data_IF_515385364382
#
_entry.id   IF_515385364382
#
_cell.length_a   1.000
_cell.length_b   1.000
_cell.length_c   1.000
_cell.angle_alpha   90.00
_cell.angle_beta   90.00
_cell.angle_gamma   90.00
#
_symmetry.space_group_name_H-M   'P 1'
#
loop_
_entity.id
_entity.type
_entity.pdbx_description
1 polymer ?
#
# COMPACT_ATOMS: atom_id res chain seq x y z
N UNK A 1 -18.32 -13.72 13.85
CA UNK A 1 -17.92 -15.44 13.78
C UNK A 1 -16.69 -15.82 12.39
N UNK A 2 -18.02 -15.69 11.46
CA UNK A 2 -17.05 -16.24 10.56
C UNK A 2 -15.67 -15.53 9.88
N UNK A 3 -15.69 -13.76 9.96
CA UNK A 3 -14.74 -12.87 9.84
C UNK A 3 -13.71 -13.20 11.25
N UNK A 4 -14.06 -13.42 12.02
CA UNK A 4 -12.97 -13.68 13.71
C UNK A 4 -11.79 -14.60 12.85
N UNK A 5 -12.43 -15.86 12.85
CA UNK A 5 -12.12 -17.32 12.42
C UNK A 5 -10.77 -17.31 10.89
N UNK A 6 -11.76 -16.17 9.75
CA UNK A 6 -10.83 -15.84 8.52
C UNK A 6 -9.35 -14.85 9.19
N UNK A 7 -9.79 -13.88 9.92
CA UNK A 7 -8.93 -12.85 10.66
C UNK A 7 -7.70 -13.92 11.23
N UNK A 8 -8.06 -14.75 11.99
CA UNK A 8 -7.13 -15.12 13.08
C UNK A 8 -6.25 -16.35 12.15
N UNK A 9 -7.11 -16.98 11.02
CA UNK A 9 -6.44 -18.39 10.20
C UNK A 9 -5.31 -17.48 9.34
N UNK A 10 -5.77 -15.55 9.04
CA UNK A 10 -4.59 -15.03 8.20
C UNK A 10 -3.68 -14.62 8.92
N UNK A 11 -3.98 -14.41 10.14
CA UNK A 11 -3.06 -13.79 11.47
C UNK A 11 -1.75 -14.86 10.93
N UNK A 12 -2.22 -15.93 11.73
CA UNK A 12 -1.79 -17.16 12.12
C UNK A 12 -0.55 -17.76 10.56
N UNK A 13 -1.19 -17.52 9.38
CA UNK A 13 -0.24 -17.44 8.44
C UNK A 13 0.69 -16.69 8.27
N UNK A 14 0.24 -15.62 8.57
CA UNK A 14 1.66 -14.28 8.65
C UNK A 14 2.65 -14.54 9.87
N UNK A 15 1.92 -14.57 10.77
CA UNK A 15 2.90 -15.28 11.84
C UNK A 15 4.10 -16.24 11.37
N UNK A 16 3.25 -17.60 11.17
CA UNK A 16 4.15 -18.34 10.95
C UNK A 16 5.35 -18.29 9.74
N UNK A 17 4.71 -17.16 8.62
CA UNK A 17 6.04 -16.93 7.70
C UNK A 17 6.96 -16.37 8.15
N UNK A 18 6.99 -15.71 9.17
CA UNK A 18 7.52 -15.04 10.22
C UNK A 18 8.72 -15.69 10.96
N UNK A 19 8.54 -17.02 10.81
CA UNK A 19 9.25 -18.29 11.49
C UNK A 19 9.64 -19.35 11.20
N UNK A 20 8.83 -19.73 9.65
CA UNK A 20 9.55 -20.58 8.71
C UNK A 20 9.85 -20.57 7.56
N UNK A 21 10.44 -21.02 7.39
CA UNK A 21 11.44 -20.72 5.50
C UNK A 21 10.19 -21.88 4.94
N UNK A 22 9.29 -22.19 4.92
CA UNK A 22 8.25 -22.95 4.49
C UNK A 22 7.33 -22.28 3.14
N UNK A 23 7.93 -23.58 2.15
CA UNK A 23 7.37 -23.00 0.56
C UNK A 23 6.68 -21.43 0.05
N UNK A 24 6.97 -21.13 -0.51
CA UNK A 24 6.17 -19.37 -0.70
C UNK A 24 4.83 -19.70 -1.49
N UNK A 25 5.02 -20.70 -2.10
CA UNK A 25 3.12 -20.32 -2.86
C UNK A 25 2.07 -20.81 -2.02
N UNK A 26 1.70 -21.57 -1.21
CA UNK A 26 0.28 -22.08 -0.38
C UNK A 26 -0.27 -21.41 0.29
N UNK A 27 0.99 -20.76 0.94
CA UNK A 27 0.81 -19.54 2.03
C UNK A 27 -0.39 -18.56 1.72
N UNK A 28 1.16 -17.80 0.68
CA UNK A 28 0.51 -16.66 -0.25
C UNK A 28 -1.41 -16.58 -0.97
N UNK A 29 -1.70 -17.59 -1.35
CA UNK A 29 -3.29 -17.84 -1.95
C UNK A 29 -3.95 -17.60 -1.14
N UNK A 30 -3.78 -18.97 0.60
CA UNK A 30 -4.36 -18.29 2.08
C UNK A 30 -4.60 -17.08 2.06
N UNK A 31 -3.56 -16.38 2.35
CA UNK A 31 -3.68 -15.34 3.17
C UNK A 31 -3.89 -14.03 1.71
N UNK A 32 -4.15 -14.20 0.63
CA UNK A 32 -4.85 -13.50 -1.06
C UNK A 32 -6.36 -13.86 -0.49
N UNK A 33 -6.79 -15.43 -0.76
CA UNK A 33 -8.30 -15.67 -0.17
C UNK A 33 -9.19 -15.20 0.97
N UNK A 34 -8.63 -15.23 2.02
CA UNK A 34 -8.50 -14.15 3.42
C UNK A 34 -8.64 -12.78 3.58
N UNK A 35 -7.56 -12.09 2.54
CA UNK A 35 -8.05 -10.69 2.50
C UNK A 35 -9.05 -10.03 1.18
N UNK A 36 -8.95 -11.37 0.32
CA UNK A 36 -10.50 -10.77 -0.37
C UNK A 36 -11.75 -10.94 0.34
N UNK A 37 -11.93 -12.14 1.11
CA UNK A 37 -13.57 -12.20 2.04
C UNK A 37 -13.00 -11.01 3.01
N UNK A 38 -12.24 -10.56 3.76
CA UNK A 38 -12.46 -9.59 4.87
C UNK A 38 -12.98 -8.07 4.00
N UNK A 39 -12.41 -7.47 3.05
CA UNK A 39 -12.61 -6.72 1.63
C UNK A 39 -13.86 -6.87 1.46
N UNK A 40 -14.49 -8.08 1.39
CA UNK A 40 -15.97 -8.24 0.80
C UNK A 40 -16.59 -8.01 2.22
N UNK A 41 -16.05 -8.90 3.50
CA UNK A 41 -16.78 -8.39 4.98
C UNK A 41 -16.92 -7.41 4.87
N UNK A 42 -15.83 -6.06 4.89
CA UNK A 42 -16.21 -4.64 5.06
C UNK A 42 -17.40 -3.91 4.42
N UNK A 43 -17.07 -4.24 2.85
CA UNK A 43 -17.84 -3.73 2.12
C UNK A 43 -19.42 -3.78 2.43
N UNK A 44 -20.24 -5.12 3.01
CA UNK A 44 -21.39 -5.40 3.49
C UNK A 44 -21.98 -4.28 4.42
N UNK A 45 -20.89 -4.19 5.03
CA UNK A 45 -21.77 -2.99 6.56
C UNK A 45 -20.82 -2.19 7.26
N UNK A 46 -21.00 -1.13 8.23
CA UNK A 46 -20.26 -0.12 8.88
C UNK A 46 -19.64 -0.82 10.03
N UNK A 47 -20.70 -1.59 10.71
CA UNK A 47 -19.80 -2.38 11.61
C UNK A 47 -18.72 -3.64 11.86
N UNK A 48 -19.14 -4.16 10.19
CA UNK A 48 -17.94 -4.84 10.19
C UNK A 48 -16.83 -4.29 9.78
N UNK A 49 -16.39 -3.16 8.84
CA UNK A 49 -15.48 -2.07 9.53
C UNK A 49 -14.88 -1.83 10.51
N UNK A 50 -15.69 -1.66 11.14
CA UNK A 50 -15.24 -1.17 12.85
C UNK A 50 -14.85 -2.74 13.20
N UNK A 51 -15.47 -4.04 13.31
CA UNK A 51 -15.15 -5.02 13.58
C UNK A 51 -13.35 -5.50 13.06
N UNK A 52 -13.46 -5.09 11.82
CA UNK A 52 -11.85 -4.86 11.22
C UNK A 52 -11.15 -4.29 11.44
N UNK A 53 -11.21 -2.77 11.75
CA UNK A 53 -10.74 -1.28 12.39
C UNK A 53 -9.96 -1.98 13.25
N UNK A 54 -10.45 -2.83 14.69
CA UNK A 54 -9.56 -3.13 15.44
C UNK A 54 -8.41 -4.09 15.42
N UNK A 55 -8.17 -4.57 13.69
CA UNK A 55 -7.19 -5.11 13.70
C UNK A 55 -6.36 -4.19 12.71
N UNK A 56 -6.84 -2.89 12.39
CA UNK A 56 -5.75 -2.23 11.82
C UNK A 56 -4.23 -2.38 11.96
N UNK A 57 -3.76 -2.08 13.41
CA UNK A 57 -2.72 -2.04 13.54
C UNK A 57 -1.97 -3.31 13.01
N UNK A 58 -2.42 -4.67 13.31
CA UNK A 58 -1.65 -5.68 12.76
C UNK A 58 -1.63 -5.56 11.23
N UNK A 59 -2.66 -5.10 10.39
CA UNK A 59 -2.74 -5.38 9.09
C UNK A 59 -1.76 -4.35 8.53
N UNK A 60 -1.78 -2.73 9.31
CA UNK A 60 -0.24 -2.22 8.51
C UNK A 60 0.86 -2.71 8.72
N UNK A 61 1.21 -3.72 10.10
CA UNK A 61 2.57 -4.47 10.28
C UNK A 61 2.61 -4.93 9.30
N UNK A 62 1.59 -5.56 8.34
CA UNK A 62 2.10 -6.88 7.55
C UNK A 62 1.39 -6.23 6.47
N UNK A 63 1.54 -4.81 5.99
CA UNK A 63 0.96 -4.29 4.63
C UNK A 63 1.53 -4.43 3.70
N UNK A 64 2.94 -4.13 3.67
CA UNK A 64 4.22 -5.21 2.91
C UNK A 64 4.42 -5.92 2.19
N UNK A 65 3.60 -7.14 2.61
CA UNK A 65 3.41 -8.38 2.35
C UNK A 65 2.31 -8.70 1.02
N UNK A 66 2.77 -9.39 0.11
CA UNK A 66 2.17 -9.20 -1.48
C UNK A 66 2.08 -7.90 -2.54
N UNK A 67 2.68 -6.70 -1.55
CA UNK A 67 2.28 -5.77 -3.06
C UNK A 67 3.28 -5.66 -3.94
N UNK A 68 4.32 -6.74 -4.12
CA UNK A 68 5.15 -6.12 -5.54
C UNK A 68 4.38 -7.60 -6.53
N UNK A 69 3.49 -8.12 -6.33
CA UNK A 69 3.01 -9.36 -7.02
C UNK A 69 2.31 -8.25 -8.23
N UNK A 70 1.94 -8.49 -9.29
CA UNK A 70 1.17 -8.34 -10.07
C UNK A 70 0.08 -8.71 -10.28
N UNK A 71 0.21 -10.19 -9.89
CA UNK A 71 -0.90 -11.57 -10.65
C UNK A 71 -1.57 -11.15 -9.19
N UNK A 72 -1.50 -10.95 -8.17
CA UNK A 72 -2.17 -10.69 -6.61
C UNK A 72 -2.78 -9.21 -6.54
N UNK A 73 -2.42 -8.65 -7.39
CA UNK A 73 -3.34 -7.19 -7.39
C UNK A 73 -4.80 -7.12 -6.56
N UNK A 74 -4.79 -7.57 -6.23
CA UNK A 74 -6.26 -7.92 -5.23
C UNK A 74 -6.21 -8.60 -3.89
N UNK A 75 -5.25 -8.36 -3.14
CA UNK A 75 -5.64 -8.36 -1.75
C UNK A 75 -4.97 -8.72 -1.03
N UNK A 76 -3.43 -7.62 -0.48
CA UNK A 76 -2.61 -7.57 0.45
C UNK A 76 -3.38 -7.03 1.76
N UNK A 77 -2.85 -7.63 2.83
CA UNK A 77 -3.34 -6.49 4.52
C UNK A 77 -3.48 -5.54 4.42
N UNK A 78 -2.59 -4.55 3.52
CA UNK A 78 -2.95 -3.17 3.17
C UNK A 78 -4.68 -2.96 2.98
N UNK A 79 -5.03 -3.73 1.58
CA UNK A 79 -6.29 -4.02 1.18
C UNK A 79 -6.97 -4.24 2.05
N UNK A 80 -7.28 -4.67 3.17
CA UNK A 80 -8.22 -5.02 4.23
C UNK A 80 -7.76 -3.62 4.97
N UNK A 81 -6.88 -3.32 5.45
CA UNK A 81 -6.77 -1.93 6.25
C UNK A 81 -7.27 -0.89 5.60
N UNK A 82 -7.14 -0.90 4.27
CA UNK A 82 -8.29 0.53 4.05
C UNK A 82 -9.13 0.31 4.02
N UNK A 83 -9.79 -0.94 3.64
CA UNK A 83 -11.59 -1.10 3.43
C UNK A 83 -12.12 -1.64 4.90
N UNK A 84 -11.52 -1.61 5.72
CA UNK A 84 -11.93 -0.95 7.14
C UNK A 84 -12.43 0.23 7.63
N UNK A 85 -12.05 1.00 6.59
CA UNK A 85 -12.54 2.29 6.76
C UNK A 85 -13.08 3.00 5.78
N UNK A 86 -12.66 2.74 4.33
CA UNK A 86 -13.20 3.43 3.21
C UNK A 86 -14.47 3.77 3.83
N UNK A 87 -14.88 5.21 3.30
CA UNK A 87 -16.11 5.73 3.03
C UNK A 87 -17.11 5.59 4.53
N UNK A 88 -16.33 5.78 5.53
CA UNK A 88 -16.45 5.86 7.01
C UNK A 88 -16.02 7.42 7.84
N UNK A 89 -16.45 8.04 7.38
CA UNK A 89 -16.24 9.42 8.56
C UNK A 89 -16.07 8.87 9.52
N UNK A 90 -16.63 7.94 10.46
CA UNK A 90 -16.46 7.68 11.93
C UNK A 90 -14.92 7.27 12.25
N UNK A 91 -14.72 6.11 11.09
CA UNK A 91 -13.50 5.45 11.49
C UNK A 91 -12.12 6.43 10.84
N UNK A 92 -12.31 7.03 9.96
CA UNK A 92 -11.37 7.74 9.68
C UNK A 92 -11.20 8.99 10.51
N UNK A 93 -11.88 9.53 11.25
CA UNK A 93 -11.90 10.00 12.75
C UNK A 93 -10.73 9.65 13.34
N UNK A 94 -11.61 8.47 13.90
CA UNK A 94 -10.78 7.14 15.22
C UNK A 94 -9.49 7.20 14.78
N UNK A 95 -9.14 7.88 13.02
CA UNK A 95 -7.48 6.95 13.07
C UNK A 95 -6.48 7.90 14.27
N UNK A 96 -5.64 7.33 14.49
CA UNK A 96 -4.32 7.57 15.30
C UNK A 96 -3.22 7.81 14.36
N UNK A 97 -2.61 8.82 14.78
CA UNK A 97 -1.28 9.17 14.13
C UNK A 97 0.03 8.37 13.74
N UNK A 98 0.34 6.98 14.92
CA UNK A 98 0.78 5.97 14.52
C UNK A 98 0.67 4.88 13.65
N UNK A 99 -0.90 5.24 12.84
CA UNK A 99 -0.76 4.17 11.90
C UNK A 99 -0.78 5.40 10.46
N UNK A 100 -0.91 5.99 10.68
CA UNK A 100 -0.29 7.35 9.54
C UNK A 100 1.55 7.09 9.48
N UNK A 101 1.73 7.19 10.76
CA UNK A 101 3.24 7.59 10.69
C UNK A 101 3.97 5.86 10.08
N UNK A 102 3.18 4.53 10.32
CA UNK A 102 3.32 3.47 9.92
C UNK A 102 3.90 3.75 8.26
N UNK A 103 2.48 4.03 7.73
CA UNK A 103 2.78 4.56 6.58
C UNK A 103 3.79 5.15 5.78
N UNK A 104 3.96 6.12 6.34
CA UNK A 104 4.94 7.32 5.76
C UNK A 104 6.13 7.03 6.20
N UNK A 105 6.01 5.36 7.18
CA UNK A 105 7.63 5.38 7.17
C UNK A 105 8.14 3.96 5.74
N UNK A 106 6.55 3.51 5.81
CA UNK A 106 7.17 2.71 4.28
C UNK A 106 7.01 3.14 3.13
N UNK A 107 6.22 4.05 2.92
CA UNK A 107 6.05 4.93 1.66
C UNK A 107 7.69 5.96 1.54
N UNK A 108 8.71 6.08 2.64
CA UNK A 108 9.77 6.34 2.85
C UNK A 108 10.86 5.67 2.19
N UNK A 109 10.31 4.55 2.28
CA UNK A 109 11.44 3.07 2.00
C UNK A 109 11.29 2.91 0.05
N UNK A 110 9.99 3.21 0.25
CA UNK A 110 9.61 2.54 -1.41
C UNK A 110 10.76 4.17 -2.22
N UNK A 111 10.75 5.50 -1.81
CA UNK A 111 11.70 6.49 -2.23
C UNK A 111 13.23 5.86 -1.94
N UNK A 112 13.55 4.82 -1.80
CA UNK A 112 14.99 5.17 -1.76
C UNK A 112 15.70 3.72 -1.75
N UNK A 113 14.58 2.32 -2.42
CA UNK A 113 14.69 1.35 -2.60
C UNK A 113 14.46 0.79 -4.17
N UNK A 114 15.27 0.42 -4.96
CA UNK A 114 14.62 0.06 -6.48
C UNK A 114 13.83 -1.19 -6.31
N UNK A 115 12.78 -1.76 -7.09
CA UNK A 115 11.65 -2.72 -7.51
C UNK A 115 12.55 -3.62 -8.00
N UNK A 116 12.64 -4.95 -7.41
CA UNK A 116 13.58 -6.05 -7.77
C UNK A 116 12.31 -6.64 -8.90
N UNK A 117 11.20 -7.49 -8.54
CA UNK A 117 10.32 -7.43 -9.66
C UNK A 117 10.33 -7.13 -10.51
N UNK A 118 10.38 -5.53 -10.56
CA UNK A 118 10.58 -4.59 -12.12
C UNK A 118 12.09 -4.84 -12.96
N UNK A 119 12.69 -5.15 -12.30
CA UNK A 119 14.33 -5.36 -12.89
C UNK A 119 14.04 -6.82 -13.10
N UNK A 120 13.69 -8.11 -12.60
CA UNK A 120 13.52 -9.11 -13.08
C UNK A 120 12.43 -9.89 -14.57
N UNK A 121 11.73 -8.46 -14.83
CA UNK A 121 11.19 -8.49 -16.09
C UNK A 121 12.09 -7.50 -17.04
N UNK A 122 13.20 -7.31 -16.62
CA UNK A 122 14.01 -6.44 -17.37
C UNK A 122 13.61 -4.80 -17.97
N UNK A 123 12.92 -4.43 -16.94
CA UNK A 123 12.64 -2.89 -16.38
C UNK A 123 13.76 -2.08 -15.86
N UNK A 124 14.34 -0.84 -16.59
CA UNK A 124 15.26 -0.04 -16.10
C UNK A 124 15.25 -0.17 -14.82
N UNK A 125 16.02 0.11 -13.98
CA UNK A 125 16.21 0.63 -12.15
C UNK A 125 16.36 2.12 -12.14
N UNK A 126 15.14 2.78 -11.76
CA UNK A 126 14.74 3.99 -11.60
C UNK A 126 15.45 4.47 -10.43
N UNK A 127 15.50 3.14 -9.60
CA UNK A 127 16.26 4.12 -8.04
C UNK A 127 15.40 3.87 -6.92
N UNK A 128 13.82 3.70 -7.06
CA UNK A 128 13.17 3.96 -6.07
C UNK A 128 11.87 3.19 -6.62
N UNK A 129 10.58 2.68 -5.83
CA UNK A 129 9.69 1.72 -6.31
C UNK A 129 8.15 2.06 -6.56
N UNK A 130 8.13 2.68 -7.73
CA UNK A 130 6.78 2.99 -8.09
C UNK A 130 5.78 2.28 -7.44
N UNK A 131 5.73 0.97 -7.58
CA UNK A 131 4.70 -0.30 -8.03
C UNK A 131 4.12 0.11 -6.03
N UNK A 132 4.83 -0.24 -5.31
CA UNK A 132 4.81 -0.43 -4.16
C UNK A 132 3.70 0.91 -3.28
N UNK A 133 4.96 2.20 -3.72
CA UNK A 133 4.74 3.84 -3.48
C UNK A 133 3.14 4.24 -3.84
N UNK A 134 2.60 3.33 -5.10
CA UNK A 134 1.17 3.71 -5.53
C UNK A 134 0.12 3.48 -4.58
N UNK A 135 0.23 2.19 -3.88
CA UNK A 135 -0.33 1.45 -3.11
C UNK A 135 -0.56 1.99 -1.61
N UNK A 136 0.61 2.97 -0.90
CA UNK A 136 1.14 3.38 0.17
C UNK A 136 -0.18 5.02 0.30
N UNK A 137 0.00 5.59 -1.08
CA UNK A 137 -0.30 6.60 -1.09
C UNK A 137 -2.12 6.38 -1.43
N UNK A 138 -2.42 5.73 -2.06
CA UNK A 138 -3.95 5.10 -2.21
C UNK A 138 -4.26 4.96 -1.10
N UNK A 139 -3.75 4.42 -0.25
CA UNK A 139 -3.76 4.08 1.63
C UNK A 139 -4.30 5.62 1.92
N UNK A 140 -3.49 6.13 2.07
CA UNK A 140 -3.32 7.79 2.64
C UNK A 140 -4.42 8.54 1.95
N UNK A 141 -4.64 8.43 0.40
CA UNK A 141 -5.50 9.29 -0.06
C UNK A 141 -7.18 8.72 0.71
N UNK A 142 -7.43 7.62 1.33
CA UNK A 142 -8.90 6.92 1.67
C UNK A 142 -8.67 7.66 3.18
N UNK A 143 -8.04 7.70 4.15
CA UNK A 143 -7.89 8.46 5.45
C UNK A 143 -8.09 9.79 5.04
N UNK A 144 -7.58 10.97 3.94
CA UNK A 144 -8.12 12.30 3.90
C UNK A 144 -9.23 12.81 3.25
N UNK A 145 -9.81 11.77 2.53
CA UNK A 145 -10.73 12.16 1.58
C UNK A 145 -12.05 10.98 1.46
N UNK A 146 -12.76 11.06 2.46
CA UNK A 146 -14.20 10.58 2.51
C UNK A 146 -15.05 10.89 2.05
N UNK A 147 -16.27 10.26 1.29
CA UNK A 147 -17.88 10.66 0.69
C UNK A 147 -17.51 11.90 0.36
N UNK A 148 -16.41 12.26 -0.69
CA UNK A 148 -16.58 13.80 -1.17
C UNK A 148 -15.98 14.59 -0.60
N UNK A 149 -15.52 14.75 0.35
CA UNK A 149 -14.94 15.65 1.99
C UNK A 149 -13.90 15.09 2.21
N UNK A 150 -12.88 16.73 2.73
CA UNK A 150 -11.68 16.17 3.43
C UNK A 150 -11.69 15.83 4.91
N UNK A 151 -11.15 14.91 5.67
CA UNK A 151 -11.47 14.76 6.91
C UNK A 151 -9.45 15.88 7.29
N UNK A 152 -9.58 16.81 7.54
CA UNK A 152 -8.89 18.23 7.95
C UNK A 152 -7.57 17.37 9.21
N UNK A 153 -8.05 17.05 9.74
CA UNK A 153 -7.65 16.26 11.06
C UNK A 153 -6.21 15.51 10.51
N UNK A 154 -6.64 14.38 9.08
CA UNK A 154 -6.10 13.46 9.08
C UNK A 154 -5.54 13.71 7.66
N UNK A 155 -5.68 15.10 6.92
CA UNK A 155 -4.68 15.42 5.97
C UNK A 155 -3.61 16.29 6.63
N UNK A 156 -3.60 17.52 7.61
CA UNK A 156 -2.64 17.83 8.37
C UNK A 156 -1.62 16.82 8.81
N UNK A 157 -1.90 15.66 10.01
CA UNK A 157 -1.21 15.01 9.95
C UNK A 157 -0.64 14.21 9.08
N UNK A 158 -1.37 13.83 7.28
CA UNK A 158 -0.09 13.53 6.67
C UNK A 158 0.76 14.61 6.13
N UNK A 159 0.21 15.34 5.67
CA UNK A 159 1.09 16.61 5.30
C UNK A 159 2.49 16.82 6.06
N UNK A 160 2.33 16.93 7.67
CA UNK A 160 3.16 16.83 8.65
C UNK A 160 4.09 16.17 8.46
N UNK A 161 3.95 14.50 8.68
CA UNK A 161 4.56 13.32 8.45
C UNK A 161 5.33 13.11 7.18
N UNK A 162 4.94 13.54 5.82
CA UNK A 162 5.68 13.13 5.00
C UNK A 162 6.55 14.54 4.40
N UNK A 163 6.45 15.81 5.20
CA UNK A 163 7.74 16.76 5.15
C UNK A 163 8.56 16.50 5.95
N UNK A 164 8.60 15.69 6.88
CA UNK A 164 9.38 15.04 7.79
C UNK A 164 10.13 13.80 7.26
N UNK A 165 9.71 13.74 6.02
CA UNK A 165 10.25 12.59 5.00
C UNK A 165 10.39 12.56 3.60
N UNK A 166 11.59 13.53 3.32
CA UNK A 166 11.58 14.03 2.08
C UNK A 166 11.34 12.23 1.13
N UNK A 167 12.17 11.80 1.08
CA UNK A 167 12.36 10.38 0.44
C UNK A 167 10.53 9.80 0.32
N UNK A 168 9.66 10.35 1.08
CA UNK A 168 7.97 10.06 0.12
C UNK A 168 8.00 10.55 -0.81
N UNK A 169 8.49 11.99 -1.19
CA UNK A 169 8.68 12.32 -2.55
C UNK A 169 9.40 11.77 -3.83
N UNK A 170 8.96 11.50 -4.75
CA UNK A 170 10.13 11.43 -5.90
C UNK A 170 10.95 11.91 -6.26
N UNK A 171 12.13 11.59 -6.08
CA UNK A 171 13.37 12.11 -7.05
C UNK A 171 13.43 13.07 -7.05
N UNK A 172 12.79 13.03 -8.55
CA UNK A 172 12.71 14.77 -9.14
C UNK A 172 12.15 15.92 -8.10
N UNK A 173 11.59 15.28 -7.34
CA UNK A 173 10.66 16.50 -6.43
C UNK A 173 11.28 16.81 -4.88
N UNK A 174 12.88 15.96 -4.51
CA UNK A 174 13.40 16.10 -3.41
C UNK A 174 13.88 17.48 -3.64
N UNK A 175 14.49 17.93 -2.48
CA UNK A 175 15.34 19.53 -2.63
C UNK A 175 15.28 20.46 -3.97
N UNK A 176 16.65 20.50 -4.77
CA UNK A 176 16.75 21.20 -5.31
C UNK A 176 16.31 20.26 -6.72
N UNK A 177 15.56 18.95 -6.92
CA UNK A 177 15.46 18.03 -7.94
C UNK A 177 14.97 18.98 -9.24
N UNK A 178 14.98 18.53 -10.06
CA UNK A 178 14.66 18.56 -11.49
C UNK A 178 13.19 19.28 -11.77
N UNK A 179 12.16 18.89 -10.99
CA UNK A 179 11.11 19.46 -10.76
C UNK A 179 9.92 18.21 -11.56
N UNK A 180 8.67 18.32 -11.61
CA UNK A 180 6.93 17.42 -11.73
C UNK A 180 7.44 17.81 -13.46
N UNK A 181 7.46 18.48 -13.93
CA UNK A 181 7.87 18.46 -15.44
C UNK A 181 8.56 17.94 -16.36
N UNK A 182 10.32 18.02 -15.52
CA UNK A 182 11.02 16.99 -16.15
C UNK A 182 10.86 15.70 -15.98
N UNK A 183 10.70 15.63 -14.87
CA UNK A 183 9.91 14.01 -14.07
C UNK A 183 8.77 12.88 -15.21
N UNK A 184 7.89 14.12 -15.82
CA UNK A 184 7.04 13.96 -16.28
C UNK A 184 7.57 13.30 -17.87
N UNK A 185 8.45 14.53 -18.61
CA UNK A 185 8.56 14.29 -19.57
C UNK A 185 10.00 12.69 -20.29
N UNK A 186 10.63 12.80 -18.74
CA UNK A 186 11.30 11.58 -18.50
C UNK A 186 10.66 10.10 -18.88
N UNK A 187 9.80 10.26 -17.88
CA UNK A 187 8.93 9.20 -17.45
C UNK A 187 8.12 8.68 -19.34
N UNK A 188 7.67 10.03 -20.18
CA UNK A 188 7.24 9.29 -21.12
C UNK A 188 7.84 9.00 -22.43
N UNK A 189 9.66 9.48 -22.08
CA UNK A 189 10.62 8.74 -22.74
C UNK A 189 11.18 7.67 -22.89
N UNK A 190 11.14 7.36 -21.03
CA UNK A 190 11.09 5.99 -21.21
C UNK A 190 10.34 5.16 -21.59
N UNK A 191 9.37 5.44 -21.59
CA UNK A 191 7.60 4.64 -22.42
C UNK A 191 8.13 4.39 -23.15
N UNK A 192 8.16 5.55 -23.78
CA UNK A 192 8.29 4.95 -25.78
C UNK A 192 9.57 4.21 -26.21
N UNK A 193 10.48 4.63 -25.23
CA UNK A 193 12.07 3.02 -25.72
C UNK A 193 11.58 2.08 -24.83
N UNK A 194 10.15 1.78 -24.28
CA UNK A 194 10.38 0.06 -23.50
C UNK A 194 9.24 -0.28 -24.52
N UNK A 195 8.55 0.39 -25.16
CA UNK A 195 7.66 0.12 -26.03
C UNK A 195 8.20 -0.23 -27.55
N UNK A 196 9.24 0.34 -28.04
CA UNK A 196 10.51 0.34 -29.09
C UNK A 196 10.91 -1.39 -28.88
N UNK A 197 11.65 -1.19 -27.61
CA UNK A 197 12.45 -2.12 -27.34
C UNK A 197 11.38 -3.50 -27.31
N UNK A 198 9.98 -3.55 -27.08
CA UNK A 198 9.01 -4.71 -27.17
C UNK A 198 8.80 -5.21 -28.01
N UNK A 199 8.91 -3.91 -29.05
CA UNK A 199 8.23 -4.50 -30.79
C UNK A 199 9.35 -4.84 -31.40
N UNK A 200 10.83 -4.83 -30.84
CA UNK A 200 11.94 -5.92 -31.68
C UNK A 200 12.28 -6.91 -30.83
N UNK A 201 11.54 -7.14 -29.95
CA UNK A 201 11.91 -8.85 -29.61
C UNK A 201 10.73 -10.23 -30.04
#
# INVERSE_FOLDING_TARGET
RVHENVTTAMINTLAKRAHSDSGPNTSHEMVVACCRFLCFFCRTGRQNQKAMFEHLGFLLENSNILLSRPSLRGSPPLDVAYSSLMENSELALALREHYLEKIAIYLSRCGLQSNQDLLDRGYIDVGWDPVEGERYLDFLRFCVWVNGESVEENANLVIRLLIRRPECLGPALRGEGPGLLAAIKDAIKMSEKITVEKLAE
#
